data_IF_845791520652
#
_entry.id   IF_845791520652
#
_cell.length_a   1.000
_cell.length_b   1.000
_cell.length_c   1.000
_cell.angle_alpha   90.00
_cell.angle_beta   90.00
_cell.angle_gamma   90.00
#
_symmetry.space_group_name_H-M   'P 1'
#
loop_
_entity.id
_entity.type
_entity.pdbx_description
1 polymer ?
#
# COMPACT_ATOMS: atom_id res chain seq x y z
N UNK A 1 -20.96 33.65 -26.27
CA UNK A 1 -20.94 31.96 -25.79
C UNK A 1 -19.66 31.61 -24.96
N UNK A 2 -19.40 31.69 -24.19
CA UNK A 2 -18.55 31.19 -23.24
C UNK A 2 -18.55 30.37 -22.18
N UNK A 3 -18.24 29.23 -22.32
CA UNK A 3 -18.29 27.69 -21.12
C UNK A 3 -16.61 27.77 -20.59
N UNK A 4 -17.13 28.44 -19.47
CA UNK A 4 -15.80 28.21 -18.45
C UNK A 4 -15.82 26.89 -17.64
N UNK A 5 -14.70 26.35 -17.56
CA UNK A 5 -15.18 24.63 -16.71
C UNK A 5 -14.44 24.79 -15.41
N UNK A 6 -15.34 24.58 -14.70
CA UNK A 6 -15.43 24.87 -12.99
C UNK A 6 -14.97 23.54 -12.33
N UNK A 7 -14.03 22.69 -12.73
CA UNK A 7 -14.12 21.00 -12.39
C UNK A 7 -13.14 21.10 -10.85
N UNK A 8 -12.40 22.69 -10.41
CA UNK A 8 -11.47 22.37 -9.77
C UNK A 8 -11.49 22.59 -8.12
N UNK A 9 -12.20 22.96 -7.65
CA UNK A 9 -12.52 23.48 -6.66
C UNK A 9 -13.59 22.70 -5.30
N UNK A 10 -14.13 21.79 -5.27
CA UNK A 10 -15.12 21.21 -4.28
C UNK A 10 -14.75 19.81 -4.04
N UNK A 11 -13.68 19.50 -3.47
CA UNK A 11 -13.55 18.01 -3.21
C UNK A 11 -12.43 17.98 -1.69
N UNK A 12 -12.48 19.14 -1.03
CA UNK A 12 -11.95 19.86 0.34
C UNK A 12 -13.25 19.72 1.23
N UNK A 13 -14.50 19.96 1.04
CA UNK A 13 -15.21 19.40 1.83
C UNK A 13 -16.46 18.88 1.61
N UNK A 14 -16.71 17.00 2.15
CA UNK A 14 -17.90 16.50 2.66
C UNK A 14 -16.75 14.99 2.56
N UNK A 15 -17.05 15.03 4.15
CA UNK A 15 -16.50 13.52 4.78
C UNK A 15 -17.57 13.05 5.44
N UNK A 16 -17.61 11.62 4.99
CA UNK A 16 -18.58 10.66 5.35
C UNK A 16 -20.05 11.14 4.16
N UNK A 17 -20.29 9.28 3.57
CA UNK A 17 -21.13 8.78 3.50
C UNK A 17 -20.49 7.84 2.02
N UNK A 18 -21.34 6.35 2.64
CA UNK A 18 -21.05 5.75 1.47
C UNK A 18 -20.48 4.92 0.19
N UNK A 19 -19.30 4.23 0.14
CA UNK A 19 -19.16 3.35 -0.89
C UNK A 19 -19.90 2.07 -0.99
N UNK A 20 -20.99 2.02 -1.31
CA UNK A 20 -21.48 0.84 -2.38
C UNK A 20 -20.86 0.95 -3.36
N UNK A 21 -20.47 -0.48 -3.45
CA UNK A 21 -19.37 -1.11 -4.48
C UNK A 21 -20.42 -2.66 -4.90
N UNK A 22 -21.03 -2.82 -6.14
CA UNK A 22 -21.74 -3.59 -6.22
C UNK A 22 -20.30 -5.28 -6.63
N UNK A 23 -20.92 -5.94 -5.47
CA UNK A 23 -19.81 -7.24 -5.50
C UNK A 23 -20.58 -8.03 -6.39
N UNK A 24 -20.18 -8.53 -7.95
CA UNK A 24 -20.79 -9.87 -8.45
C UNK A 24 -20.05 -10.47 -7.67
N UNK A 25 -20.42 -11.28 -7.55
CA UNK A 25 -20.21 -12.80 -7.04
C UNK A 25 -20.18 -13.65 -8.08
N UNK A 26 -19.22 -14.02 -8.15
CA UNK A 26 -19.15 -15.30 -10.01
C UNK A 26 -18.07 -16.56 -9.13
N UNK A 27 -18.91 -17.31 -8.84
CA UNK A 27 -18.15 -18.86 -8.23
C UNK A 27 -17.15 -19.51 -9.13
N UNK A 28 -16.23 -20.66 -8.51
CA UNK A 28 -15.10 -20.86 -9.01
C UNK A 28 -15.51 -21.61 -10.18
N UNK A 29 -14.81 -21.89 -10.67
CA UNK A 29 -13.50 -23.70 -11.90
C UNK A 29 -12.46 -23.38 -11.90
N UNK A 30 -11.67 -24.28 -11.37
CA UNK A 30 -10.72 -24.87 -11.20
C UNK A 30 -9.26 -24.62 -12.62
N UNK A 31 -8.26 -24.13 -12.12
CA UNK A 31 -7.24 -23.86 -12.79
C UNK A 31 -5.85 -25.51 -12.57
N UNK A 32 -6.12 -25.76 -13.59
CA UNK A 32 -5.08 -26.90 -13.99
C UNK A 32 -3.41 -26.69 -13.07
N UNK A 33 -2.84 -27.35 -12.49
CA UNK A 33 -1.51 -27.40 -11.99
C UNK A 33 -0.87 -27.29 -13.45
N UNK A 34 0.05 -25.62 -13.31
CA UNK A 34 1.17 -25.52 -14.65
C UNK A 34 2.09 -26.05 -13.90
N UNK A 35 3.08 -26.50 -14.10
CA UNK A 35 4.29 -27.30 -14.75
C UNK A 35 5.40 -26.13 -14.67
N UNK A 36 6.19 -25.63 -13.41
CA UNK A 36 7.68 -25.01 -13.44
C UNK A 36 8.83 -25.47 -13.94
N UNK A 37 8.47 -25.75 -14.98
CA UNK A 37 9.93 -26.64 -15.67
C UNK A 37 10.52 -24.91 -16.80
N UNK A 38 12.12 -24.56 -16.88
CA UNK A 38 12.38 -23.80 -17.99
C UNK A 38 12.49 -22.53 -17.36
N UNK A 39 13.28 -22.30 -16.25
CA UNK A 39 13.86 -21.18 -16.41
C UNK A 39 15.38 -21.17 -16.05
N UNK A 40 16.30 -21.69 -16.99
CA UNK A 40 17.74 -21.89 -16.51
C UNK A 40 18.20 -21.74 -18.16
N UNK A 41 18.70 -19.85 -17.61
CA UNK A 41 19.87 -19.71 -18.85
C UNK A 41 19.91 -17.99 -18.84
N UNK A 42 20.35 -17.21 -17.96
CA UNK A 42 20.59 -15.86 -18.05
C UNK A 42 21.96 -15.73 -17.72
N UNK A 43 23.17 -15.34 -19.10
CA UNK A 43 24.53 -15.47 -18.94
C UNK A 43 24.76 -14.73 -17.79
N UNK A 44 25.77 -15.03 -16.96
CA UNK A 44 26.41 -13.79 -15.62
C UNK A 44 27.32 -13.03 -16.26
N UNK A 45 26.61 -12.00 -16.71
CA UNK A 45 27.98 -10.97 -16.98
C UNK A 45 28.44 -10.46 -15.58
N UNK A 46 30.20 -10.43 -15.69
CA UNK A 46 31.56 -10.33 -15.65
C UNK A 46 31.15 -9.08 -13.85
N UNK A 47 31.71 -8.75 -12.76
CA UNK A 47 31.86 -8.67 -11.26
C UNK A 47 32.54 -7.25 -11.39
N UNK A 48 31.47 -6.75 -11.45
CA UNK A 48 32.25 -4.79 -11.38
C UNK A 48 32.72 -4.81 -10.12
N UNK A 49 33.69 -3.81 -9.86
CA UNK A 49 34.29 -3.53 -8.12
C UNK A 49 33.15 -3.14 -7.47
N UNK A 50 32.62 -4.08 -6.01
CA UNK A 50 31.90 -3.74 -4.80
C UNK A 50 32.40 -2.38 -4.55
N UNK A 51 31.92 -1.36 -4.81
CA UNK A 51 32.67 0.23 -4.21
C UNK A 51 31.36 -0.16 -2.66
N UNK A 52 31.94 -0.21 -1.64
CA UNK A 52 31.14 -0.02 -0.51
C UNK A 52 30.11 1.13 -0.27
N UNK A 53 29.15 0.95 -0.76
CA UNK A 53 28.14 2.17 -0.63
C UNK A 53 27.61 2.30 0.94
N UNK A 54 27.55 3.31 1.72
CA UNK A 54 27.54 3.65 2.89
C UNK A 54 25.93 3.64 2.89
N UNK A 55 25.38 2.47 3.12
CA UNK A 55 23.67 2.62 3.31
C UNK A 55 23.18 3.16 4.22
N UNK A 56 22.78 4.55 4.08
CA UNK A 56 21.96 5.57 5.10
C UNK A 56 20.92 4.68 4.70
N UNK A 57 20.23 4.34 5.87
CA UNK A 57 18.83 3.80 5.79
C UNK A 57 17.72 4.78 5.64
N UNK A 58 16.69 4.66 4.67
CA UNK A 58 16.05 6.03 3.80
C UNK A 58 15.26 6.70 5.13
N UNK A 59 14.85 7.97 5.58
CA UNK A 59 14.38 8.72 5.91
C UNK A 59 12.57 9.13 5.86
N UNK A 60 12.31 8.86 4.42
CA UNK A 60 11.45 9.39 3.79
C UNK A 60 10.00 8.59 4.01
N UNK A 61 9.11 8.93 4.75
CA UNK A 61 7.98 7.92 5.39
C UNK A 61 6.84 7.92 4.22
N UNK A 62 7.19 6.88 3.15
CA UNK A 62 5.68 6.17 2.45
C UNK A 62 5.04 5.83 3.10
N UNK A 63 4.47 5.14 4.17
CA UNK A 63 3.47 4.16 4.33
C UNK A 63 2.54 5.07 5.22
N UNK A 64 1.93 5.52 4.28
CA UNK A 64 0.50 6.31 4.46
C UNK A 64 -0.80 6.32 5.14
N UNK A 65 -1.60 6.57 5.93
CA UNK A 65 -2.95 5.77 6.25
C UNK A 65 -3.70 5.30 4.87
N UNK A 66 -3.91 6.18 3.84
CA UNK A 66 -4.20 5.61 2.58
C UNK A 66 -4.01 4.06 2.09
N UNK A 67 -2.93 4.36 2.08
CA UNK A 67 -1.68 3.19 1.45
C UNK A 67 -2.11 1.86 2.64
N UNK A 68 -2.01 2.16 3.82
CA UNK A 68 -2.54 1.05 4.91
C UNK A 68 -3.98 0.60 4.34
N UNK A 69 -4.68 1.59 4.30
CA UNK A 69 -6.30 0.79 3.79
C UNK A 69 -6.42 -0.26 2.78
N UNK A 70 -5.10 0.50 1.80
CA UNK A 70 -5.68 -0.15 0.38
C UNK A 70 -5.01 -1.53 0.41
N UNK A 71 -3.71 -1.62 1.18
CA UNK A 71 -2.71 -2.88 1.48
C UNK A 71 -3.66 -3.35 2.09
N UNK A 72 -4.61 -3.42 3.23
CA UNK A 72 -5.62 -3.89 3.63
C UNK A 72 -6.63 -4.20 3.01
N UNK A 73 -7.30 -3.83 2.40
CA UNK A 73 -8.35 -4.03 1.57
C UNK A 73 -8.01 -5.20 0.39
N UNK A 74 -7.23 -5.32 -0.19
CA UNK A 74 -6.54 -6.15 -1.03
C UNK A 74 -5.43 -7.06 -0.58
N UNK A 75 -5.91 -7.62 0.70
CA UNK A 75 -5.47 -8.28 1.38
C UNK A 75 -3.96 -8.44 1.79
N UNK A 76 -2.92 -8.29 1.43
CA UNK A 76 -1.64 -7.69 0.93
C UNK A 76 -0.65 -8.03 2.14
N UNK A 77 -0.39 -8.71 1.74
CA UNK A 77 1.07 -9.25 2.74
C UNK A 77 2.17 -8.39 3.25
N UNK A 78 3.14 -8.35 3.90
CA UNK A 78 4.03 -7.21 4.74
C UNK A 78 5.42 -7.63 3.17
N UNK A 79 5.04 -8.95 3.21
CA UNK A 79 6.02 -9.02 2.07
C UNK A 79 5.73 -8.48 0.64
N UNK A 80 4.48 -8.65 0.63
CA UNK A 80 4.34 -8.16 -1.33
C UNK A 80 4.00 -6.57 -0.86
N UNK A 81 3.57 -5.86 0.05
CA UNK A 81 3.60 -4.78 0.31
C UNK A 81 4.99 -3.89 -0.12
N UNK A 82 5.86 -4.70 0.27
CA UNK A 82 7.29 -3.92 0.12
C UNK A 82 7.62 -4.27 -1.08
N UNK A 83 7.26 -5.31 -2.12
CA UNK A 83 7.26 -6.14 -3.47
C UNK A 83 7.22 -4.78 -4.58
N UNK A 84 5.67 -4.38 -4.00
CA UNK A 84 4.54 -3.46 -4.32
C UNK A 84 5.23 -2.34 -4.73
N UNK A 85 5.31 -1.77 -3.35
CA UNK A 85 5.98 -0.27 -3.39
C UNK A 85 7.53 -0.20 -3.75
N UNK A 86 8.17 -1.13 -3.79
CA UNK A 86 9.62 -1.08 -4.67
C UNK A 86 9.34 -0.73 -6.17
N UNK A 87 8.68 -2.03 -6.73
CA UNK A 87 8.38 -1.74 -8.11
C UNK A 87 7.92 -0.73 -8.86
N UNK A 88 6.53 -0.26 -7.82
CA UNK A 88 6.25 1.51 -8.21
C UNK A 88 7.16 1.97 -8.04
N UNK A 89 8.29 2.47 -6.87
CA UNK A 89 8.72 3.59 -6.67
C UNK A 89 10.13 3.53 -7.92
N UNK A 90 10.23 2.06 -8.31
CA UNK A 90 11.27 1.64 -9.23
C UNK A 90 10.52 2.32 -11.09
N UNK A 91 9.31 1.94 -11.24
CA UNK A 91 8.96 2.51 -12.42
C UNK A 91 8.24 4.06 -12.16
N UNK A 92 8.61 4.88 -11.25
CA UNK A 92 8.43 6.12 -11.05
C UNK A 92 10.17 6.86 -10.51
N UNK A 93 10.99 5.99 -11.15
CA UNK A 93 12.10 6.95 -11.57
C UNK A 93 12.43 7.36 -9.61
N UNK A 94 11.90 6.88 -8.69
CA UNK A 94 12.18 7.04 -7.05
C UNK A 94 12.95 6.20 -6.28
N UNK A 95 13.77 7.62 -5.76
CA UNK A 95 15.23 6.90 -4.90
C UNK A 95 15.08 5.84 -4.27
N UNK A 96 14.78 4.18 -4.37
CA UNK A 96 14.83 3.30 -3.14
C UNK A 96 15.47 3.42 -1.94
N UNK A 97 16.41 4.07 -1.60
CA UNK A 97 17.59 4.25 -0.90
C UNK A 97 17.18 5.47 0.17
N UNK A 98 16.13 6.67 -0.23
CA UNK A 98 15.42 7.48 0.43
C UNK A 98 14.10 7.42 1.24
N UNK A 99 13.96 5.81 0.93
CA UNK A 99 12.48 5.63 1.10
C UNK A 99 12.57 4.56 2.36
N UNK A 100 11.97 4.88 3.78
CA UNK A 100 12.37 4.14 5.00
C UNK A 100 11.24 2.81 4.68
N UNK A 101 11.80 1.81 3.29
CA UNK A 101 11.27 0.90 3.01
C UNK A 101 11.57 -0.31 3.44
N UNK A 102 11.40 -1.37 4.88
CA UNK A 102 11.78 -1.90 5.17
C UNK A 102 10.27 -2.79 5.40
N UNK A 103 10.04 -4.23 5.94
CA UNK A 103 8.97 -5.46 5.99
C UNK A 103 8.51 -4.82 7.56
N UNK A 104 9.83 -4.71 8.28
CA UNK A 104 9.49 -4.47 9.93
C UNK A 104 8.77 -2.49 9.88
N UNK A 105 9.09 -1.73 9.03
CA UNK A 105 8.66 0.20 9.24
C UNK A 105 7.37 -0.50 8.73
N UNK A 106 7.09 -1.39 7.56
CA UNK A 106 5.56 -1.22 6.66
C UNK A 106 4.82 -2.16 8.14
N UNK A 107 5.18 -3.29 9.05
CA UNK A 107 4.30 -3.99 9.77
C UNK A 107 4.16 -2.95 10.87
N UNK A 108 5.13 -2.09 11.47
CA UNK A 108 4.84 -1.47 12.29
C UNK A 108 4.37 -0.59 12.17
N UNK A 109 3.78 0.45 10.90
CA UNK A 109 3.19 1.20 10.84
C UNK A 109 1.30 1.08 10.04
N UNK A 110 1.41 0.04 9.59
CA UNK A 110 -0.15 -0.95 9.73
C UNK A 110 -0.29 -1.25 11.05
N UNK A 111 0.50 -1.95 11.88
CA UNK A 111 0.24 -1.74 13.32
C UNK A 111 -0.50 -0.86 13.98
N UNK A 112 0.63 0.56 13.94
CA UNK A 112 -0.20 1.60 14.48
C UNK A 112 -1.68 2.39 13.82
N UNK A 113 -1.85 2.26 12.52
CA UNK A 113 -2.88 2.39 12.12
C UNK A 113 -4.26 1.69 12.57
N UNK A 114 -3.55 0.25 13.26
CA UNK A 114 -4.93 -0.68 13.51
C UNK A 114 -5.47 -0.57 15.14
N UNK A 115 -4.20 -0.17 15.56
CA UNK A 115 -4.65 0.20 16.76
C UNK A 115 -5.47 1.45 16.85
N UNK A 116 -4.61 2.66 16.20
CA UNK A 116 -5.21 4.29 16.17
C UNK A 116 -6.86 3.54 15.80
N UNK A 117 -7.19 3.17 14.58
CA UNK A 117 -8.69 2.68 14.08
C UNK A 117 -9.55 1.71 15.65
N UNK A 118 -8.39 0.75 16.26
CA UNK A 118 -9.75 0.25 17.00
C UNK A 118 -9.75 1.08 18.13
N UNK A 119 -8.68 2.37 18.92
CA UNK A 119 -9.56 3.19 19.98
C UNK A 119 -10.31 4.14 19.82
N UNK A 120 -10.44 4.62 18.10
CA UNK A 120 -11.36 5.69 17.90
C UNK A 120 -12.60 4.75 17.99
N UNK A 121 -12.72 3.62 17.53
CA UNK A 121 -13.90 2.23 17.62
C UNK A 121 -14.44 2.20 18.82
N UNK A 122 -13.57 2.44 19.86
CA UNK A 122 -13.73 1.85 21.34
C UNK A 122 -14.14 3.30 22.20
N UNK A 123 -13.58 4.24 21.75
CA UNK A 123 -14.00 5.72 22.20
C UNK A 123 -15.54 5.90 21.40
N UNK A 124 -15.57 5.87 20.38
CA UNK A 124 -16.74 6.00 19.88
C UNK A 124 -17.83 5.17 21.04
N UNK A 125 -17.98 3.84 20.54
CA UNK A 125 -18.66 3.05 21.21
C UNK A 125 -19.07 3.36 23.03
N UNK A 126 -17.80 3.80 23.66
CA UNK A 126 -18.30 4.27 24.87
C UNK A 126 -18.66 5.23 25.17
N UNK A 127 -18.44 6.17 24.31
CA UNK A 127 -19.68 7.40 23.92
C UNK A 127 -21.05 7.39 23.70
N UNK A 128 -21.54 6.51 23.15
CA UNK A 128 -22.88 5.93 23.06
C UNK A 128 -23.22 5.20 24.20
N UNK A 129 -22.43 4.53 24.85
CA UNK A 129 -22.89 3.72 26.02
C UNK A 129 -23.39 4.62 27.38
N UNK A 130 -22.55 5.91 27.36
CA UNK A 130 -22.89 7.10 28.08
C UNK A 130 -24.36 8.04 28.14
N UNK A 131 -25.04 7.88 26.74
CA UNK A 131 -25.90 8.73 26.81
C UNK A 131 -27.05 8.15 26.48
N UNK A 132 -27.07 6.31 26.92
CA UNK A 132 -28.41 5.49 27.31
C UNK A 132 -28.11 5.05 28.70
#
# INVERSE_FOLDING_TARGET
>A
MVRQENWKLKSIENEEQHIELSGSSTSDEDIEKMDHSDFDSIPVEETLPIKEKNYSRGSKEIITKKLCVLLGRCNVSDRDAVRIIAAAAEALDANLQELSLSRTTVRARRQKFRERRANIIKNRFKKISRLF
#
